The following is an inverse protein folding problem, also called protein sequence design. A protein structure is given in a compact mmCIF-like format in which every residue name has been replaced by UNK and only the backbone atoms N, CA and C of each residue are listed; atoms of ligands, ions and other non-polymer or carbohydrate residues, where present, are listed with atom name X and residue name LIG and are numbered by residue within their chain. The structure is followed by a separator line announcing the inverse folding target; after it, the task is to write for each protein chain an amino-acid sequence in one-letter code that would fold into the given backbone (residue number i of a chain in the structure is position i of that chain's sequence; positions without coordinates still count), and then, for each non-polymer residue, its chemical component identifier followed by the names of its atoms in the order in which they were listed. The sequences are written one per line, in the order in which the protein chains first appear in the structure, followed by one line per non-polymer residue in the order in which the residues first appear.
data_IF_528021303409
#
_entry.id   IF_528021303409
#
_cell.length_a   1.000
_cell.length_b   1.000
_cell.length_c   1.000
_cell.angle_alpha   90.00
_cell.angle_beta   90.00
_cell.angle_gamma   90.00
#
_symmetry.space_group_name_H-M   'P 1'
#
loop_
_entity.id
_entity.type
_entity.pdbx_description
1 polymer ?
#
# COMPACT_ATOMS: atom_id res chain seq x y z
N UNK A 1 3.70 -3.99 14.13
CA UNK A 1 2.70 -4.15 14.52
C UNK A 1 1.70 -4.64 12.55
N UNK A 2 2.09 -3.64 11.98
CA UNK A 2 1.49 -3.25 10.11
C UNK A 2 2.21 -4.68 9.86
N UNK A 3 2.88 -5.51 9.86
CA UNK A 3 2.89 -7.13 9.10
C UNK A 3 2.09 -7.84 9.54
N UNK A 4 1.88 -7.98 11.00
CA UNK A 4 0.96 -9.26 11.42
C UNK A 4 -0.87 -8.65 11.31
N UNK A 5 -0.98 -7.63 10.90
CA UNK A 5 -2.63 -6.91 10.48
C UNK A 5 -2.72 -7.30 9.24
N UNK A 6 -1.73 -6.93 8.37
CA UNK A 6 -1.77 -7.33 6.94
C UNK A 6 -1.74 -8.80 6.82
N UNK A 7 -0.69 -9.64 7.62
CA UNK A 7 -1.23 -10.99 7.71
C UNK A 7 -2.51 -11.50 8.13
N UNK A 8 -3.01 -11.13 8.81
CA UNK A 8 -4.32 -11.24 9.30
C UNK A 8 -5.46 -11.36 8.41
N UNK A 9 -5.33 -10.02 7.51
CA UNK A 9 -5.87 -9.53 6.24
C UNK A 9 -5.74 -10.13 5.01
N UNK A 10 -4.60 -11.14 4.83
CA UNK A 10 -4.07 -11.71 3.86
C UNK A 10 -4.88 -12.83 3.90
N UNK A 11 -4.49 -13.83 5.41
CA UNK A 11 -5.61 -14.83 5.96
C UNK A 11 -7.20 -14.76 5.56
N UNK A 12 -7.73 -13.47 6.00
CA UNK A 12 -9.06 -13.23 5.68
C UNK A 12 -9.69 -13.08 3.98
N UNK A 13 -8.65 -12.73 2.62
CA UNK A 13 -8.79 -12.70 1.76
C UNK A 13 -8.72 -14.00 1.44
N UNK A 14 -8.24 -14.95 2.04
CA UNK A 14 -8.16 -16.68 1.12
C UNK A 14 -9.39 -16.95 1.63
N UNK A 15 -10.00 -17.01 3.15
CA UNK A 15 -10.98 -17.44 3.29
C UNK A 15 -12.28 -16.85 2.69
N UNK A 16 -12.51 -15.74 2.47
CA UNK A 16 -13.48 -14.98 1.53
C UNK A 16 -13.17 -15.13 0.15
N UNK A 17 -12.39 -15.93 -0.54
CA UNK A 17 -12.50 -16.18 -1.82
C UNK A 17 -12.21 -14.75 -2.95
N UNK A 18 -11.38 -14.42 -1.99
CA UNK A 18 -10.95 -12.43 -2.45
C UNK A 18 -9.49 -12.84 -3.28
N UNK A 19 -9.52 -13.37 -4.51
CA UNK A 19 -8.51 -14.05 -5.21
C UNK A 19 -8.34 -12.42 -6.50
N UNK A 20 -7.28 -12.48 -7.05
CA UNK A 20 -6.84 -10.78 -8.28
C UNK A 20 -6.74 -10.22 -6.97
N UNK A 21 -6.97 -9.96 -5.75
CA UNK A 21 -6.99 -8.50 -4.99
C UNK A 21 -5.94 -8.56 -4.03
N UNK A 22 -5.10 -7.76 -3.64
CA UNK A 22 -3.86 -7.48 -2.71
C UNK A 22 -4.34 -6.67 -1.21
N UNK A 23 -3.79 -6.72 -0.55
CA UNK A 23 -4.09 -6.46 0.67
C UNK A 23 -3.43 -4.74 0.92
N UNK A 24 -4.00 -3.95 1.14
CA UNK A 24 -4.04 -2.23 1.13
C UNK A 24 -3.42 -1.69 2.21
N UNK A 25 -2.95 -0.27 2.16
CA UNK A 25 -3.26 0.64 3.71
C UNK A 25 -3.66 1.70 2.57
N UNK A 26 -4.45 2.80 3.68
CA UNK A 26 -5.14 3.53 3.26
C UNK A 26 -5.08 4.65 4.46
N UNK A 27 -4.26 5.08 4.62
CA UNK A 27 -3.64 5.63 6.28
C UNK A 27 -3.48 4.93 7.17
N UNK A 28 -4.04 4.77 7.74
CA UNK A 28 -4.78 3.06 9.02
C UNK A 28 -5.64 2.41 8.63
N UNK A 29 -5.91 2.52 7.89
CA UNK A 29 -7.17 1.18 7.03
C UNK A 29 -6.47 0.30 6.23
N UNK A 30 -6.99 -0.82 6.63
CA UNK A 30 -6.89 -1.59 6.05
C UNK A 30 -7.77 -2.22 4.70
N UNK A 31 -7.70 -2.32 3.40
CA UNK A 31 -8.66 -2.37 2.48
C UNK A 31 -7.96 -3.63 1.10
N UNK A 32 -8.89 -3.87 0.34
CA UNK A 32 -8.59 -5.03 -0.43
C UNK A 32 -8.36 -4.62 -1.64
N UNK A 33 -7.34 -3.73 -2.81
CA UNK A 33 -7.46 -3.50 -4.33
C UNK A 33 -7.54 -4.55 -4.99
N UNK A 34 -7.89 -4.17 -5.97
CA UNK A 34 -7.26 -5.10 -7.28
C UNK A 34 -5.86 -5.39 -7.58
N UNK A 35 -5.52 -6.23 -7.89
CA UNK A 35 -4.29 -6.06 -8.52
C UNK A 35 -3.63 -5.11 -10.07
N UNK A 36 -4.60 -5.32 -10.42
CA UNK A 36 -4.10 -3.92 -11.90
C UNK A 36 -4.70 -2.75 -11.43
N UNK A 37 -5.29 -2.64 -10.20
CA UNK A 37 -4.98 -1.08 -9.82
C UNK A 37 -3.63 -0.62 -9.31
N UNK A 38 -2.58 -1.57 -8.96
CA UNK A 38 -1.64 -1.50 -8.58
C UNK A 38 -0.16 -1.66 -9.56
N UNK A 39 -0.64 -1.91 -10.80
CA UNK A 39 0.61 -1.94 -11.21
C UNK A 39 0.68 -1.10 -12.57
N UNK A 40 -0.68 -0.28 -12.75
CA UNK A 40 -0.19 0.39 -14.20
C UNK A 40 0.77 1.63 -13.75
N UNK A 41 0.94 2.19 -12.45
CA UNK A 41 1.89 3.44 -12.31
C UNK A 41 3.10 2.56 -11.13
N UNK A 42 4.44 3.52 -11.87
CA UNK A 42 5.25 3.28 -10.75
C UNK A 42 5.25 4.53 -9.06
N UNK A 43 5.18 3.82 -8.28
CA UNK A 43 5.26 4.36 -6.73
C UNK A 43 6.11 5.62 -6.94
N UNK A 44 6.46 6.36 -7.19
CA UNK A 44 7.04 7.69 -7.06
C UNK A 44 7.15 8.57 -5.87
N UNK A 45 8.04 9.36 -5.16
CA UNK A 45 8.42 10.48 -4.26
C UNK A 45 7.75 11.82 -5.08
N UNK A 46 6.48 12.33 -4.68
CA UNK A 46 5.90 13.73 -5.34
C UNK A 46 7.26 14.44 -5.19
N UNK A 47 7.53 15.48 -6.39
CA UNK A 47 8.58 16.21 -6.63
C UNK A 47 8.78 17.42 -5.06
N UNK A 48 7.49 17.96 -4.79
CA UNK A 48 7.59 18.75 -3.67
C UNK A 48 7.70 18.49 -2.54
N UNK A 49 7.41 17.06 -2.12
CA UNK A 49 8.06 16.33 -0.82
C UNK A 49 9.91 16.24 -0.64
N UNK A 50 10.23 15.73 -2.11
CA UNK A 50 11.48 15.88 -2.45
C UNK A 50 12.64 17.24 -2.23
N UNK A 51 11.71 17.75 -2.72
CA UNK A 51 12.28 19.41 -2.49
C UNK A 51 12.27 20.19 -1.46
N UNK A 52 10.93 19.84 -0.91
CA UNK A 52 11.32 20.23 1.08
C UNK A 52 12.40 19.75 1.62
N UNK A 53 12.39 18.00 1.62
CA UNK A 53 13.68 17.26 2.05
C UNK A 53 14.62 18.28 1.63
N UNK A 54 15.36 18.40 0.37
CA UNK A 54 16.38 19.00 -0.32
C UNK A 54 17.05 20.16 0.49
N UNK A 55 16.31 20.87 1.22
CA UNK A 55 16.39 22.26 2.07
C UNK A 55 17.79 21.18 3.21
N UNK A 56 17.23 20.21 3.79
CA UNK A 56 17.98 19.56 4.64
C UNK A 56 19.62 18.90 4.35
N UNK A 57 19.76 18.89 3.22
CA UNK A 57 21.23 18.45 2.86
C UNK A 57 22.21 18.67 2.74
N UNK A 58 22.24 20.31 3.04
CA UNK A 58 23.37 20.86 3.31
C UNK A 58 23.25 22.19 3.14
#
# INVERSE_FOLDING_TARGET
VLATRYGMAAVDSIMHARWGRMVSLSGTTITHVAFEDALGKLNTVPQSRYDEAAILFG
#
